data_IF_838595531892
#
_entry.id   IF_838595531892
#
_cell.length_a   1.000
_cell.length_b   1.000
_cell.length_c   1.000
_cell.angle_alpha   90.00
_cell.angle_beta   90.00
_cell.angle_gamma   90.00
#
_symmetry.space_group_name_H-M   'P 1'
#
loop_
_entity.id
_entity.type
_entity.pdbx_description
1 polymer ?
#
# COMPACT_ATOMS: atom_id res chain seq x y z
N UNK A 1 40.83 2.47 -14.33
CA UNK A 1 39.39 2.49 -13.52
C UNK A 1 39.05 0.82 -13.92
N UNK A 2 39.19 0.08 -13.52
CA UNK A 2 38.70 -0.99 -13.60
C UNK A 2 37.75 -2.43 -12.73
N UNK A 3 37.69 -1.92 -11.65
CA UNK A 3 36.97 -2.14 -10.54
C UNK A 3 35.71 -1.60 -10.10
N UNK A 4 35.14 -0.75 -10.80
CA UNK A 4 34.37 -0.40 -10.62
C UNK A 4 32.52 -0.95 -11.10
N UNK A 5 32.52 -1.69 -12.31
CA UNK A 5 31.46 -2.39 -12.84
C UNK A 5 31.38 -3.49 -12.03
N UNK A 6 31.68 -4.63 -11.67
CA UNK A 6 31.32 -5.41 -10.61
C UNK A 6 30.70 -5.30 -9.49
N UNK A 7 30.91 -4.21 -8.45
CA UNK A 7 30.39 -3.79 -7.74
C UNK A 7 28.57 -2.78 -7.98
N UNK A 8 28.75 -2.44 -9.08
CA UNK A 8 27.76 -1.59 -9.89
C UNK A 8 26.80 -3.11 -9.53
N UNK A 9 26.98 -3.77 -10.48
CA UNK A 9 26.12 -4.96 -10.94
C UNK A 9 25.77 -5.69 -9.55
N UNK A 10 26.93 -6.32 -8.68
CA UNK A 10 26.27 -6.76 -7.01
C UNK A 10 24.96 -5.65 -6.30
N UNK A 11 25.47 -4.77 -6.11
CA UNK A 11 24.76 -3.55 -5.65
C UNK A 11 23.37 -3.66 -6.42
N UNK A 12 22.86 -3.44 -7.59
CA UNK A 12 21.68 -3.34 -8.39
C UNK A 12 21.01 -4.47 -7.99
N UNK A 13 21.95 -5.62 -8.64
CA UNK A 13 21.04 -7.12 -8.30
C UNK A 13 20.38 -7.33 -7.23
N UNK A 14 21.44 -7.20 -5.59
CA UNK A 14 20.91 -7.21 -4.61
C UNK A 14 19.44 -6.18 -4.28
N UNK A 15 19.86 -5.04 -4.20
CA UNK A 15 18.62 -4.06 -4.74
C UNK A 15 17.32 -4.64 -5.34
N UNK A 16 17.56 -5.07 -6.49
CA UNK A 16 16.22 -5.55 -7.04
C UNK A 16 15.84 -6.98 -6.44
N UNK A 17 16.45 -7.68 -6.19
CA UNK A 17 16.63 -8.83 -5.38
C UNK A 17 15.59 -8.68 -4.11
N UNK A 18 15.99 -7.70 -3.25
CA UNK A 18 15.38 -7.30 -2.18
C UNK A 18 13.96 -6.64 -2.64
N UNK A 19 14.24 -5.91 -3.39
CA UNK A 19 12.75 -5.41 -4.23
C UNK A 19 11.95 -6.23 -4.43
N UNK A 20 12.09 -7.50 -5.26
CA UNK A 20 11.10 -8.24 -5.37
C UNK A 20 10.27 -9.32 -4.19
N UNK A 21 11.33 -9.77 -3.57
CA UNK A 21 11.06 -10.66 -2.13
C UNK A 21 10.62 -10.11 -1.26
N UNK A 22 10.33 -7.99 -1.31
CA UNK A 22 9.64 -7.11 -0.46
C UNK A 22 8.47 -6.97 -0.70
N UNK A 23 8.26 -6.82 -2.35
CA UNK A 23 7.01 -6.97 -2.74
C UNK A 23 6.20 -8.32 -2.78
N UNK A 24 7.10 -9.13 -2.85
CA UNK A 24 5.80 -10.87 -2.34
C UNK A 24 5.92 -11.34 -1.45
N UNK A 25 6.45 -10.82 0.05
CA UNK A 25 6.65 -10.89 1.22
C UNK A 25 5.78 -9.64 2.28
N UNK A 26 5.95 -8.53 1.39
CA UNK A 26 5.53 -7.28 2.25
C UNK A 26 3.70 -7.86 2.37
N UNK A 27 3.53 -7.90 3.79
CA UNK A 27 1.72 -7.99 4.00
C UNK A 27 1.54 -6.43 4.76
N UNK A 28 1.18 -5.86 4.16
CA UNK A 28 0.51 -4.36 4.51
C UNK A 28 -0.26 -4.53 6.24
N UNK A 29 0.19 -3.80 6.70
CA UNK A 29 -0.93 -4.19 8.59
C UNK A 29 -1.29 -2.86 8.48
N UNK A 30 -2.65 -2.90 8.46
CA UNK A 30 -3.05 -1.12 8.91
C UNK A 30 -3.60 -1.57 10.38
N UNK A 31 -2.78 -0.41 11.51
CA UNK A 31 -2.69 -0.28 12.70
C UNK A 31 -3.14 0.87 12.81
N UNK A 32 -4.44 0.40 13.71
CA UNK A 32 -5.40 2.08 14.15
C UNK A 32 -5.12 1.47 15.57
N UNK A 33 -4.75 2.71 16.28
CA UNK A 33 -3.96 3.06 17.88
C UNK A 33 -4.20 4.15 18.23
N UNK A 34 -5.44 4.57 19.52
CA UNK A 34 -5.25 5.52 19.71
C UNK A 34 -5.99 6.86 19.29
N UNK A 35 -6.68 6.26 17.93
CA UNK A 35 -7.08 7.25 17.10
C UNK A 35 -6.47 7.96 16.19
N UNK A 36 -5.03 6.96 15.66
CA UNK A 36 -4.51 7.02 14.66
C UNK A 36 -4.30 5.68 13.73
N UNK A 37 -4.55 6.07 12.28
CA UNK A 37 -4.26 4.69 11.20
C UNK A 37 -3.12 4.89 10.62
N UNK A 38 -2.14 3.99 11.09
CA UNK A 38 -0.81 3.89 10.17
C UNK A 38 -0.75 2.34 9.60
N UNK A 39 -0.11 2.93 8.69
CA UNK A 39 0.04 1.87 7.72
C UNK A 39 1.98 1.09 7.29
N UNK A 40 2.02 0.22 7.94
CA UNK A 40 3.22 -0.62 8.33
C UNK A 40 2.98 -2.05 7.27
N UNK A 41 4.44 -2.04 6.54
CA UNK A 41 4.64 -3.91 5.96
C UNK A 41 5.75 -4.30 6.91
N UNK A 42 5.12 -6.01 6.83
CA UNK A 42 5.96 -6.42 7.59
C UNK A 42 5.85 -7.52 6.71
N UNK A 43 7.03 -8.60 6.59
CA UNK A 43 8.18 -8.25 7.49
C UNK A 43 9.59 -7.34 7.17
N UNK A 44 9.10 -6.67 5.73
CA UNK A 44 10.03 -5.88 5.06
C UNK A 44 9.79 -4.96 6.06
N UNK A 45 11.02 -3.53 6.35
CA UNK A 45 10.44 -2.33 6.46
C UNK A 45 10.83 -1.66 5.01
N UNK A 46 9.03 -1.56 4.72
CA UNK A 46 8.92 -0.60 2.97
C UNK A 46 7.86 0.80 3.55
N UNK A 47 8.30 1.55 3.18
CA UNK A 47 8.16 2.63 3.28
C UNK A 47 6.01 2.83 3.51
N UNK A 48 5.84 2.92 4.49
CA UNK A 48 4.02 2.58 4.63
C UNK A 48 3.84 4.33 5.08
N UNK A 49 2.37 4.55 5.08
CA UNK A 49 1.74 5.58 5.81
C UNK A 49 1.78 5.62 7.18
N UNK A 50 2.42 7.19 7.80
CA UNK A 50 2.30 7.13 9.71
C UNK A 50 1.76 7.71 10.08
N UNK A 51 0.52 8.11 11.02
CA UNK A 51 -0.09 8.63 12.03
C UNK A 51 -0.73 9.59 11.11
N UNK A 52 -2.34 8.40 10.17
CA UNK A 52 -3.04 9.60 10.15
C UNK A 52 -4.04 10.00 11.40
N UNK A 53 -4.56 11.00 11.85
CA UNK A 53 -5.97 10.60 13.17
C UNK A 53 -6.96 10.21 12.53
N UNK A 54 -7.77 9.10 12.90
CA UNK A 54 -9.11 8.89 12.83
C UNK A 54 -9.91 9.69 12.40
N UNK A 55 -10.14 10.89 13.08
CA UNK A 55 -10.71 11.85 13.13
C UNK A 55 -10.72 13.15 11.65
N UNK A 56 -9.12 12.74 10.86
CA UNK A 56 -9.32 13.33 9.96
C UNK A 56 -9.87 12.79 8.81
N UNK A 57 -10.16 11.40 8.69
CA UNK A 57 -10.58 10.66 7.88
C UNK A 57 -12.11 10.36 7.64
N UNK A 58 -12.12 11.05 5.95
CA UNK A 58 -13.83 11.09 6.06
C UNK A 58 -14.51 10.28 5.44
N UNK A 59 -13.59 9.24 4.53
CA UNK A 59 -14.13 7.93 4.36
C UNK A 59 -13.09 7.00 3.68
N UNK A 60 -13.08 5.81 3.49
CA UNK A 60 -12.49 5.00 2.61
C UNK A 60 -13.00 4.83 1.23
N UNK A 61 -12.28 4.73 0.08
CA UNK A 61 -12.18 4.76 -0.78
C UNK A 61 -11.37 3.54 -1.74
N UNK A 62 -12.65 2.26 -2.46
CA UNK A 62 -11.18 1.51 -3.20
C UNK A 62 -11.27 2.39 -4.32
N UNK A 63 -10.20 2.26 -5.17
CA UNK A 63 -9.97 2.53 -6.52
C UNK A 63 -9.35 1.38 -7.89
N UNK A 64 -10.07 1.16 -8.74
CA UNK A 64 -9.29 0.02 -9.81
C UNK A 64 -8.31 1.31 -10.26
N UNK A 65 -7.26 0.75 -10.75
CA UNK A 65 -6.28 0.91 -11.12
C UNK A 65 -5.56 -0.33 -12.35
N UNK A 66 -5.79 0.14 -13.30
CA UNK A 66 -5.34 -0.43 -14.69
C UNK A 66 -4.09 0.12 -14.47
N UNK A 67 -3.38 -1.00 -14.39
CA UNK A 67 -1.59 -1.17 -15.21
C UNK A 67 -1.42 -1.58 -16.69
N UNK A 68 -1.14 -0.57 -17.49
CA UNK A 68 -1.13 -1.11 -19.19
C UNK A 68 0.47 -1.65 -19.38
N UNK A 69 0.54 -2.75 -19.19
CA UNK A 69 1.90 -3.37 -19.91
C UNK A 69 2.13 -3.40 -21.17
N UNK A 70 3.48 -3.52 -21.55
CA UNK A 70 3.49 -4.23 -23.18
C UNK A 70 3.32 -5.53 -23.34
N UNK A 71 2.68 -6.29 -22.81
CA UNK A 71 2.27 -7.35 -23.16
C UNK A 71 0.82 -7.86 -22.67
N UNK A 72 -0.06 -6.87 -22.40
CA UNK A 72 -0.91 -7.07 -21.70
C UNK A 72 -1.47 -6.44 -20.72
N UNK A 73 -2.58 -5.95 -19.98
CA UNK A 73 -2.81 -5.55 -18.73
C UNK A 73 -3.30 -6.09 -17.60
N UNK A 74 -3.20 -5.33 -16.44
CA UNK A 74 -3.44 -6.25 -15.36
C UNK A 74 -4.19 -5.06 -14.29
N UNK A 75 -5.18 -5.21 -14.38
CA UNK A 75 -6.66 -4.27 -13.01
C UNK A 75 -5.80 -4.69 -12.12
N UNK A 76 -5.22 -3.99 -10.94
CA UNK A 76 -5.26 -3.94 -9.62
C UNK A 76 -5.98 -2.69 -8.73
N UNK A 77 -6.47 -3.16 -7.56
CA UNK A 77 -7.46 -2.17 -6.61
C UNK A 77 -6.34 -1.72 -5.43
N UNK A 78 -6.37 -0.34 -5.34
CA UNK A 78 -6.14 0.52 -4.44
C UNK A 78 -7.29 0.88 -3.23
N UNK A 79 -6.88 0.87 -2.00
CA UNK A 79 -7.55 1.04 -1.04
C UNK A 79 -6.72 2.56 -0.89
N UNK A 80 -7.66 3.92 -0.69
CA UNK A 80 -7.04 5.11 -0.06
C UNK A 80 -8.02 5.65 1.45
N UNK A 81 -7.43 6.69 1.79
CA UNK A 81 -8.44 7.08 3.15
C UNK A 81 -8.79 8.74 1.93
N UNK A 82 -9.93 9.15 2.30
CA UNK A 82 -9.87 10.57 1.51
C UNK A 82 -9.86 11.49 3.23
N UNK A 83 -8.91 12.26 3.11
CA UNK A 83 -9.01 12.79 4.72
C UNK A 83 -9.38 14.24 4.64
N UNK A 84 -10.62 14.90 5.08
CA UNK A 84 -11.10 16.27 5.50
C UNK A 84 -10.39 17.15 4.98
N UNK A 85 -8.94 17.20 4.90
CA UNK A 85 -8.35 18.56 4.47
C UNK A 85 -7.89 18.12 2.86
N UNK A 86 -9.00 17.49 2.27
CA UNK A 86 -9.24 16.92 0.77
C UNK A 86 -7.49 16.48 0.02
N UNK A 87 -7.06 15.66 1.09
CA UNK A 87 -5.42 15.12 0.99
C UNK A 87 -6.34 13.44 0.33
N UNK A 88 -5.57 12.79 -0.49
CA UNK A 88 -5.42 11.31 -0.63
C UNK A 88 -4.18 10.79 0.01
N UNK A 89 -4.64 9.78 1.02
CA UNK A 89 -3.83 8.49 1.28
C UNK A 89 -3.88 7.66 1.14
N UNK A 90 -2.89 7.09 0.24
CA UNK A 90 -3.02 5.59 0.19
C UNK A 90 -2.86 4.62 1.14
N UNK A 91 -3.30 3.39 1.26
CA UNK A 91 -3.26 2.64 2.36
C UNK A 91 -3.11 1.65 2.03
N UNK A 92 -3.07 1.01 0.75
CA UNK A 92 -3.04 -0.23 0.51
C UNK A 92 -3.30 -0.02 -1.27
N UNK A 93 -2.16 -0.81 -1.90
CA UNK A 93 -1.91 -0.53 -3.20
C UNK A 93 -1.52 -2.26 -4.30
N UNK A 94 -2.11 -2.93 -4.56
CA UNK A 94 -1.76 -3.96 -5.80
C UNK A 94 -2.54 -5.32 -5.24
N UNK A 95 -3.31 -4.81 -4.58
CA UNK A 95 -4.67 -5.74 -4.41
C UNK A 95 -4.99 -6.38 -5.82
N UNK A 96 -4.82 -7.76 -6.01
CA UNK A 96 -5.29 -7.94 -7.57
C UNK A 96 -6.78 -8.81 -7.51
N UNK A 97 -7.33 -8.90 -6.30
CA UNK A 97 -8.84 -9.19 -6.38
C UNK A 97 -9.63 -8.45 -5.78
N UNK A 98 -11.09 -7.94 -6.44
CA UNK A 98 -11.88 -6.96 -6.21
C UNK A 98 -12.54 -7.21 -4.73
N UNK A 99 -12.85 -8.39 -4.79
CA UNK A 99 -13.86 -8.98 -3.76
C UNK A 99 -12.36 -9.00 -2.33
N UNK A 100 -11.81 -9.06 -2.01
CA UNK A 100 -10.34 -8.93 -1.04
C UNK A 100 -10.48 -7.23 -0.58
N UNK A 101 -10.35 -6.73 -2.20
CA UNK A 101 -10.11 -5.02 -1.41
C UNK A 101 -11.24 -4.30 -0.66
N UNK A 102 -12.68 -4.95 -1.52
CA UNK A 102 -14.02 -4.36 -0.63
C UNK A 102 -13.78 -4.92 0.37
N UNK A 103 -13.98 -6.20 0.86
CA UNK A 103 -13.57 -6.81 2.28
C UNK A 103 -12.95 -5.71 3.18
N UNK A 104 -11.73 -5.75 2.38
CA UNK A 104 -10.93 -5.00 3.59
C UNK A 104 -11.64 -3.28 3.69
N UNK A 105 -11.88 -2.90 2.83
CA UNK A 105 -12.53 -1.49 2.56
C UNK A 105 -13.36 -1.47 3.82
N UNK A 106 -14.35 -2.23 4.05
CA UNK A 106 -15.54 -2.22 4.68
C UNK A 106 -15.12 -2.84 6.24
N UNK A 107 -14.48 -3.31 6.40
CA UNK A 107 -13.93 -4.21 7.78
C UNK A 107 -13.18 -3.21 8.61
N UNK A 108 -12.22 -1.80 7.34
CA UNK A 108 -11.66 -0.91 8.07
C UNK A 108 -12.51 0.14 8.39
N UNK A 109 -13.64 0.41 7.44
CA UNK A 109 -14.25 1.26 8.14
C UNK A 109 -15.23 0.94 9.26
N UNK A 110 -15.48 -0.45 9.58
CA UNK A 110 -16.33 -1.01 10.23
C UNK A 110 -15.74 -0.73 11.59
N UNK A 111 -14.44 -0.90 11.74
CA UNK A 111 -13.20 -0.39 13.00
C UNK A 111 -12.87 0.74 12.98
N UNK A 112 -13.08 1.77 12.14
CA UNK A 112 -12.53 3.10 12.44
C UNK A 112 -13.92 4.10 12.89
N UNK A 113 -15.55 3.40 12.64
CA UNK A 113 -16.84 3.69 12.97
C UNK A 113 -17.05 4.73 11.87
N UNK A 114 -16.18 4.68 10.80
CA UNK A 114 -17.08 5.64 9.89
C UNK A 114 -18.27 4.42 9.13
N UNK A 115 -19.59 5.11 9.26
CA UNK A 115 -20.55 3.88 8.75
C UNK A 115 -20.49 4.41 7.26
N UNK A 116 -20.83 3.43 6.52
CA UNK A 116 -21.04 3.14 4.97
C UNK A 116 -22.20 4.10 4.81
N UNK A 117 -21.53 4.38 3.76
CA UNK A 117 -22.04 5.69 2.46
C UNK A 117 -22.24 5.38 1.25
#
# INVERSE_FOLDING_TARGET
MQGLAPVVVLTASIGMAYYGLAGLLNTTHLVISSGELSVRHRPMPWFGVRGIPTDCIEQLRCTEHFIPFSTGSTTTYRLYALRTDGRKCNLLSGVRDSDQARFMESEIEKHLGIGDG
#
